data_IF_290586771358
#
_entry.id   IF_290586771358
#
_cell.length_a   1.000
_cell.length_b   1.000
_cell.length_c   1.000
_cell.angle_alpha   90.00
_cell.angle_beta   90.00
_cell.angle_gamma   90.00
#
_symmetry.space_group_name_H-M   'P 1'
#
loop_
_entity.id
_entity.type
_entity.pdbx_description
1 polymer ?
#
# COMPACT_ATOMS: atom_id res chain seq x y z
N UNK A 1 8.30 -15.15 6.62
CA UNK A 1 7.78 -14.15 5.31
C UNK A 1 9.08 -13.23 4.55
N UNK A 2 9.13 -13.45 3.31
CA UNK A 2 10.38 -13.64 2.65
C UNK A 2 9.88 -11.60 1.75
N UNK A 3 11.21 -10.91 1.89
CA UNK A 3 10.40 -9.65 1.07
C UNK A 3 11.80 -9.94 0.03
N UNK A 4 11.31 -9.31 -0.76
CA UNK A 4 12.33 -9.78 -2.37
C UNK A 4 12.71 -8.33 -2.87
N UNK A 5 12.41 -7.36 -2.00
CA UNK A 5 12.75 -5.88 -1.92
C UNK A 5 14.37 -5.62 -1.74
N UNK A 6 15.31 -6.77 -1.13
CA UNK A 6 16.54 -6.60 -0.15
C UNK A 6 17.16 -7.65 -1.57
N UNK A 7 18.12 -6.79 -1.54
CA UNK A 7 19.22 -7.60 -2.26
C UNK A 7 19.79 -9.05 -1.90
N UNK A 8 19.67 -9.14 -0.70
CA UNK A 8 19.88 -10.65 -0.02
C UNK A 8 18.15 -10.98 0.70
N UNK A 9 18.44 -12.20 0.65
CA UNK A 9 17.01 -12.82 1.06
C UNK A 9 17.22 -12.56 2.82
N UNK A 10 16.51 -11.64 3.13
CA UNK A 10 15.86 -11.29 3.99
C UNK A 10 14.71 -11.85 4.92
N UNK A 11 14.85 -12.47 6.07
CA UNK A 11 13.82 -13.09 6.93
C UNK A 11 13.30 -12.16 8.13
N UNK A 12 11.75 -12.43 7.83
CA UNK A 12 11.50 -11.34 9.03
C UNK A 12 11.30 -11.91 10.75
N UNK A 13 11.93 -11.84 11.34
CA UNK A 13 11.68 -12.41 13.10
C UNK A 13 10.00 -12.36 13.08
N UNK A 14 9.09 -13.09 13.41
CA UNK A 14 8.08 -13.02 13.72
C UNK A 14 7.53 -13.19 15.42
N UNK A 15 6.96 -12.69 16.20
CA UNK A 15 6.91 -13.37 17.72
C UNK A 15 4.97 -13.51 18.19
N UNK A 16 4.87 -14.96 17.75
CA UNK A 16 3.46 -15.14 18.06
C UNK A 16 3.01 -14.71 19.63
N UNK A 17 2.49 -13.72 19.61
CA UNK A 17 1.60 -13.21 20.69
C UNK A 17 0.38 -13.53 21.31
N UNK A 18 0.48 -14.89 20.85
CA UNK A 18 -1.41 -15.45 21.31
C UNK A 18 -1.52 -15.14 22.72
N UNK A 19 -0.65 -16.06 23.44
CA UNK A 19 -0.65 -16.27 25.10
C UNK A 19 0.27 -15.12 25.83
N UNK A 20 0.69 -13.77 25.34
CA UNK A 20 1.28 -12.98 25.66
C UNK A 20 0.53 -12.39 26.82
N UNK A 21 1.48 -12.33 27.88
CA UNK A 21 0.93 -11.31 29.03
C UNK A 21 0.22 -9.97 28.76
N UNK A 22 0.68 -9.30 28.23
CA UNK A 22 0.36 -8.42 27.31
C UNK A 22 -0.37 -8.17 26.28
N UNK A 23 -1.24 -8.85 25.72
CA UNK A 23 -1.94 -9.07 24.54
C UNK A 23 -3.05 -8.51 24.32
N UNK A 24 -3.57 -8.10 25.65
CA UNK A 24 -5.15 -7.77 26.27
C UNK A 24 -4.79 -6.29 25.52
N UNK A 25 -3.92 -5.83 26.55
CA UNK A 25 -3.20 -4.29 26.58
C UNK A 25 -3.11 -3.58 25.26
N UNK A 26 -2.61 -4.48 24.31
CA UNK A 26 -2.13 -4.29 23.04
C UNK A 26 -2.94 -3.95 22.07
N UNK A 27 -3.90 -5.26 22.28
CA UNK A 27 -5.33 -5.02 21.15
C UNK A 27 -6.23 -3.97 21.81
N UNK A 28 -6.42 -3.85 23.03
CA UNK A 28 -6.87 -2.33 23.54
C UNK A 28 -6.51 -1.12 22.62
N UNK A 29 -5.29 -0.62 23.29
CA UNK A 29 -4.47 0.09 22.84
C UNK A 29 -4.84 0.26 21.45
N UNK A 30 -4.60 -0.92 20.41
CA UNK A 30 -4.57 -0.80 18.62
C UNK A 30 -6.17 0.01 18.48
N UNK A 31 -7.09 -1.08 18.98
CA UNK A 31 -8.47 -0.39 18.47
C UNK A 31 -8.53 1.18 19.38
N UNK A 32 -8.09 1.54 20.22
CA UNK A 32 -8.54 2.68 20.72
C UNK A 32 -7.50 4.17 19.94
N UNK A 33 -6.07 3.62 19.24
CA UNK A 33 -5.51 4.39 18.71
C UNK A 33 -5.70 4.68 17.15
N UNK A 34 -5.89 3.28 16.89
CA UNK A 34 -5.99 2.65 15.36
C UNK A 34 -7.21 3.55 14.85
N UNK A 35 -7.67 3.84 15.59
CA UNK A 35 -9.51 4.64 15.31
C UNK A 35 -9.01 6.03 14.73
N UNK A 36 -8.41 7.09 15.79
CA UNK A 36 -7.83 8.09 15.94
C UNK A 36 -7.16 8.50 14.57
N UNK A 37 -6.04 6.97 14.39
CA UNK A 37 -4.98 7.58 13.40
C UNK A 37 -5.89 7.36 11.75
N UNK A 38 -6.64 6.54 11.57
CA UNK A 38 -6.83 6.71 10.60
C UNK A 38 -8.01 7.66 10.08
N UNK A 39 -8.73 8.13 10.76
CA UNK A 39 -9.32 9.70 11.04
C UNK A 39 -8.34 10.79 10.34
N UNK A 40 -6.85 11.05 11.47
CA UNK A 40 -6.06 11.99 10.88
C UNK A 40 -5.18 11.90 9.60
N UNK A 41 -5.43 10.51 8.96
CA UNK A 41 -4.31 10.58 8.02
C UNK A 41 -5.34 9.95 6.49
N UNK A 42 -6.53 9.73 7.04
CA UNK A 42 -7.05 9.30 5.68
C UNK A 42 -7.01 9.86 4.25
N UNK A 43 -6.79 10.87 3.97
CA UNK A 43 -5.99 11.75 2.69
C UNK A 43 -4.64 11.63 2.83
N UNK A 44 -4.01 11.55 3.74
CA UNK A 44 -2.56 10.83 3.27
C UNK A 44 -2.25 9.37 3.61
N UNK A 45 -2.95 8.00 3.40
CA UNK A 45 -3.00 6.99 3.17
C UNK A 45 -3.39 6.57 2.27
N UNK A 46 -2.60 5.84 1.84
CA UNK A 46 -3.58 4.78 0.61
C UNK A 46 -4.28 3.56 0.46
N UNK A 47 -5.29 3.14 0.20
CA UNK A 47 -5.81 1.74 0.85
C UNK A 47 -5.58 0.43 -0.45
N UNK A 48 -4.99 1.19 -1.51
CA UNK A 48 -4.38 0.41 -2.97
C UNK A 48 -4.14 1.12 -3.80
N UNK A 49 -3.30 0.55 -4.90
CA UNK A 49 -3.03 0.91 -6.21
C UNK A 49 -4.54 1.63 -6.93
N UNK A 50 -5.57 1.29 -6.86
CA UNK A 50 -6.59 1.57 -7.57
C UNK A 50 -7.01 3.64 -7.07
N UNK A 51 -6.98 3.21 -5.88
CA UNK A 51 -6.94 4.42 -5.06
C UNK A 51 -5.83 5.77 -5.32
N UNK A 52 -4.49 5.04 -5.23
CA UNK A 52 -4.05 5.82 -6.12
C UNK A 52 -3.94 6.72 -7.37
N UNK A 53 -4.54 5.35 -8.53
CA UNK A 53 -4.77 5.89 -9.55
C UNK A 53 -5.41 6.79 -9.76
N UNK A 54 -7.01 6.91 -9.19
CA UNK A 54 -8.02 7.99 -9.00
C UNK A 54 -7.37 9.07 -8.63
N UNK A 55 -6.17 9.20 -7.19
CA UNK A 55 -5.52 10.53 -6.96
C UNK A 55 -5.26 11.48 -8.22
N UNK A 56 -4.23 10.69 -9.04
CA UNK A 56 -3.49 10.70 -9.45
C UNK A 56 -4.23 11.41 -11.18
N UNK A 57 -5.29 10.50 -11.39
CA UNK A 57 -6.29 10.95 -12.52
C UNK A 57 -6.92 12.06 -12.00
N UNK A 58 -7.11 12.61 -10.59
CA UNK A 58 -7.91 14.04 -10.21
C UNK A 58 -7.26 14.90 -10.20
N UNK A 59 -5.21 14.72 -9.96
CA UNK A 59 -4.36 15.05 -9.77
C UNK A 59 -3.92 16.01 -11.49
N UNK A 60 -4.17 15.01 -12.35
CA UNK A 60 -4.23 15.39 -13.75
C UNK A 60 -5.34 15.79 -14.62
N UNK A 61 -6.51 15.39 -14.20
CA UNK A 61 -7.50 16.70 -14.71
C UNK A 61 -7.23 18.25 -13.97
N UNK A 62 -6.71 18.33 -13.05
CA UNK A 62 -6.75 19.48 -12.18
C UNK A 62 -5.61 20.29 -13.17
N UNK A 63 -4.66 19.79 -14.05
CA UNK A 63 -3.38 20.68 -14.70
C UNK A 63 -2.28 20.56 -13.60
N UNK A 64 -2.40 19.26 -12.63
CA UNK A 64 -0.90 19.51 -11.73
C UNK A 64 0.12 19.15 -12.47
N UNK A 65 -0.21 17.47 -13.48
CA UNK A 65 0.68 16.65 -13.53
C UNK A 65 1.49 17.44 -14.90
N UNK A 66 2.80 17.65 -14.79
CA UNK A 66 3.47 18.80 -16.04
C UNK A 66 4.15 17.45 -16.71
N UNK A 67 5.05 17.66 -17.93
CA UNK A 67 6.01 17.01 -18.74
C UNK A 67 7.13 16.96 -17.94
N UNK A 68 7.26 17.78 -16.27
CA UNK A 68 8.85 17.95 -15.77
C UNK A 68 8.02 16.95 -14.51
N UNK A 69 7.07 16.48 -14.15
CA UNK A 69 6.25 15.93 -13.27
C UNK A 69 7.58 14.95 -12.65
N UNK A 70 8.23 14.54 -11.78
CA UNK A 70 8.67 12.96 -11.30
C UNK A 70 7.80 12.48 -10.20
N UNK A 71 8.07 11.10 -10.38
CA UNK A 71 7.36 10.21 -9.17
C UNK A 71 8.65 10.13 -8.11
N UNK A 72 8.01 9.71 -7.06
CA UNK A 72 8.68 9.43 -6.17
C UNK A 72 8.16 7.76 -5.27
N UNK A 73 8.88 7.09 -5.27
CA UNK A 73 8.94 5.78 -3.99
C UNK A 73 9.75 5.83 -3.18
N UNK A 74 9.46 5.56 -2.28
CA UNK A 74 10.45 5.39 -0.86
C UNK A 74 9.69 3.97 0.12
N UNK A 75 10.39 2.83 0.16
CA UNK A 75 10.18 2.49 1.50
C UNK A 75 11.00 2.59 2.84
N UNK A 76 10.42 2.59 3.54
CA UNK A 76 11.04 2.23 5.26
C UNK A 76 11.63 1.20 5.72
N UNK A 77 12.90 1.23 5.73
CA UNK A 77 13.74 0.03 6.22
C UNK A 77 13.26 -0.87 7.33
N UNK A 78 12.52 -1.97 8.00
CA UNK A 78 12.69 -2.73 8.76
C UNK A 78 11.71 -1.51 9.86
N UNK A 79 10.77 -0.99 9.64
CA UNK A 79 9.80 -0.03 10.37
C UNK A 79 9.93 -0.46 11.90
N UNK A 80 9.15 -1.66 12.17
CA UNK A 80 8.10 -2.11 13.48
C UNK A 80 9.59 -2.59 14.22
N UNK A 81 10.81 -3.19 13.69
CA UNK A 81 11.97 -4.10 14.64
C UNK A 81 13.28 -2.51 15.02
N UNK A 82 13.26 -1.35 14.13
CA UNK A 82 14.14 -0.31 14.32
C UNK A 82 13.93 1.11 15.26
N UNK A 83 12.51 0.73 14.99
CA UNK A 83 11.93 2.21 15.93
C UNK A 83 12.28 2.29 17.50
N UNK A 84 13.00 3.28 17.79
CA UNK A 84 13.44 3.26 19.27
C UNK A 84 12.37 3.71 19.93
N UNK A 85 12.36 2.93 21.22
CA UNK A 85 11.46 2.85 22.07
C UNK A 85 10.90 4.14 22.68
N UNK A 86 11.68 4.96 22.79
CA UNK A 86 11.68 6.09 24.03
C UNK A 86 10.72 7.27 23.08
N UNK A 87 11.74 7.70 21.55
CA UNK A 87 11.44 8.29 20.40
C UNK A 87 9.69 7.83 20.13
N UNK A 88 9.79 6.74 20.44
CA UNK A 88 7.69 6.16 19.53
C UNK A 88 7.20 6.46 20.83
N UNK A 89 7.47 6.35 22.53
CA UNK A 89 6.88 6.46 23.39
C UNK A 89 5.91 8.16 23.40
N UNK A 90 7.57 9.08 23.15
CA UNK A 90 7.37 10.35 22.85
C UNK A 90 6.42 10.75 21.81
N UNK A 91 6.41 10.09 20.36
CA UNK A 91 6.18 10.55 19.25
C UNK A 91 4.28 10.45 19.63
N UNK A 92 3.87 8.73 20.45
CA UNK A 92 2.78 8.61 21.02
C UNK A 92 2.50 9.83 22.16
N UNK A 93 2.65 10.03 23.07
CA UNK A 93 2.46 11.02 23.77
C UNK A 93 2.22 12.58 23.21
N UNK A 94 2.78 13.19 21.91
CA UNK A 94 2.54 14.21 21.54
C UNK A 94 1.53 13.63 20.69
N UNK A 95 1.26 12.92 19.84
CA UNK A 95 -0.14 12.14 19.28
C UNK A 95 -1.18 12.90 19.72
N UNK A 96 -1.01 11.75 21.11
CA UNK A 96 -2.50 12.03 22.50
C UNK A 96 -2.88 13.29 22.74
N UNK A 97 -1.49 14.04 22.81
CA UNK A 97 -1.88 15.66 23.36
C UNK A 97 -2.42 16.06 22.19
N UNK A 98 -2.03 16.42 20.88
CA UNK A 98 -2.79 16.86 19.92
C UNK A 98 -4.47 16.51 19.61
N UNK A 99 -4.45 15.49 19.68
CA UNK A 99 -6.00 14.48 19.40
C UNK A 99 -6.63 14.33 20.79
N UNK A 100 -6.63 14.75 22.02
CA UNK A 100 -7.41 14.16 22.70
C UNK A 100 -8.37 15.09 22.75
N UNK A 101 -9.41 14.84 23.70
CA UNK A 101 -10.81 15.03 23.79
C UNK A 101 -10.70 15.80 25.24
N UNK A 102 -10.89 16.60 26.34
CA UNK A 102 -10.35 16.97 27.60
C UNK A 102 -9.42 16.32 28.31
N UNK A 103 -8.51 16.14 27.68
CA UNK A 103 -6.71 15.82 27.82
C UNK A 103 -6.94 14.24 27.73
N UNK A 104 -7.87 13.89 27.22
CA UNK A 104 -8.55 12.01 27.21
C UNK A 104 -8.21 11.33 25.79
N UNK A 105 -8.11 9.92 25.83
CA UNK A 105 -8.23 9.29 24.53
C UNK A 105 -9.32 8.42 24.76
N UNK A 106 -10.68 8.64 24.31
CA UNK A 106 -11.54 7.64 24.86
C UNK A 106 -11.59 8.27 26.02
N UNK A 107 -11.69 7.44 26.99
CA UNK A 107 -11.80 7.38 29.15
C UNK A 107 -11.20 7.76 29.81
N UNK A 108 -9.66 7.33 28.76
CA UNK A 108 -8.23 7.44 29.35
C UNK A 108 -7.48 8.78 29.42
N UNK A 109 -6.52 9.17 30.64
CA UNK A 109 -5.96 10.22 30.29
C UNK A 109 -4.89 9.94 30.13
N UNK A 110 -4.21 10.72 29.23
CA UNK A 110 -3.39 10.86 28.08
C UNK A 110 -1.93 9.50 29.26
N UNK A 111 -1.84 9.89 30.28
CA UNK A 111 -0.41 9.46 31.21
C UNK A 111 -1.18 8.09 31.39
N UNK A 112 -2.05 7.19 31.32
CA UNK A 112 -2.53 5.96 31.48
C UNK A 112 -2.37 5.40 30.05
N UNK A 113 -2.86 6.54 28.95
CA UNK A 113 -2.53 5.33 27.58
C UNK A 113 -1.23 5.17 27.47
N UNK A 114 0.27 6.20 27.90
CA UNK A 114 1.26 6.05 28.18
C UNK A 114 2.00 4.78 28.58
N UNK A 115 1.14 4.67 30.17
CA UNK A 115 2.13 3.73 31.11
C UNK A 115 1.31 2.12 30.24
N UNK A 116 0.51 2.02 30.15
CA UNK A 116 -0.53 1.29 29.42
C UNK A 116 0.45 0.88 27.54
N UNK A 117 1.17 1.40 27.21
CA UNK A 117 2.32 1.80 26.21
C UNK A 117 3.63 1.20 26.33
N UNK A 118 4.00 1.74 27.35
CA UNK A 118 5.25 1.21 27.87
C UNK A 118 5.28 -0.55 28.50
N UNK A 119 4.10 -0.92 29.46
CA UNK A 119 4.42 -2.05 29.36
C UNK A 119 3.87 -2.98 28.17
N UNK A 120 2.81 -2.46 27.26
CA UNK A 120 3.34 -3.42 26.09
C UNK A 120 4.48 -3.66 25.47
N UNK A 121 5.43 -2.62 25.48
CA UNK A 121 7.24 -2.59 25.21
C UNK A 121 7.72 -3.58 25.99
N UNK A 122 7.98 -3.37 27.03
CA UNK A 122 8.75 -3.83 28.45
C UNK A 122 8.33 -5.45 28.45
N UNK A 123 7.20 -6.15 28.21
CA UNK A 123 6.49 -7.09 28.27
C UNK A 123 7.03 -7.95 27.13
N UNK A 124 7.66 -7.56 26.05
CA UNK A 124 7.82 -7.74 24.40
C UNK A 124 9.57 -9.48 24.69
N UNK A 125 8.85 -10.06 25.35
CA UNK A 125 10.07 -11.11 25.52
C UNK A 125 9.29 -12.57 24.91
N UNK A 126 10.48 -13.18 24.39
CA UNK A 126 10.29 -14.20 23.61
C UNK A 126 11.14 -15.14 23.64
N UNK A 127 10.66 -16.51 23.76
CA UNK A 127 11.52 -17.91 23.72
C UNK A 127 12.12 -18.47 22.29
N UNK A 128 13.61 -18.41 22.14
CA UNK A 128 14.17 -18.69 21.04
C UNK A 128 15.20 -20.06 21.24
N UNK A 129 15.26 -21.43 20.90
CA UNK A 129 16.06 -22.71 21.09
C UNK A 129 16.58 -22.37 22.72
N UNK A 130 15.78 -22.39 23.66
CA UNK A 130 15.71 -23.30 24.73
C UNK A 130 15.99 -21.33 25.88
N UNK A 131 15.96 -20.08 25.35
CA UNK A 131 16.90 -18.99 25.94
C UNK A 131 15.19 -18.20 25.41
N UNK A 132 15.37 -17.16 26.96
CA UNK A 132 14.48 -16.05 26.80
C UNK A 132 15.26 -14.90 26.46
N UNK A 133 14.80 -14.07 25.32
CA UNK A 133 14.69 -13.02 24.71
C UNK A 133 14.57 -11.89 24.90
N UNK A 134 14.31 -10.55 25.19
CA UNK A 134 13.42 -9.71 25.78
C UNK A 134 13.95 -8.57 24.39
N UNK A 135 13.00 -8.11 23.59
CA UNK A 135 13.21 -7.19 22.28
C UNK A 135 13.51 -5.72 22.94
N UNK A 136 15.02 -4.98 22.87
CA UNK A 136 15.11 -3.84 23.21
C UNK A 136 15.29 -2.72 22.52
N UNK A 137 14.69 -3.33 21.22
CA UNK A 137 14.77 -2.02 20.02
C UNK A 137 13.17 -2.47 19.02
N UNK A 138 12.68 -1.52 18.78
CA UNK A 138 11.22 -1.23 17.92
C UNK A 138 10.20 -2.29 18.95
N UNK A 139 9.12 -2.71 18.55
CA UNK A 139 8.18 -4.03 18.79
C UNK A 139 8.10 -5.35 18.11
N UNK A 140 7.27 -6.20 18.65
CA UNK A 140 7.64 -7.35 18.06
C UNK A 140 6.47 -7.31 16.98
N UNK A 141 6.65 -7.85 15.62
CA UNK A 141 5.74 -8.08 14.42
C UNK A 141 4.87 -9.35 15.11
N UNK A 142 3.87 -8.80 15.17
CA UNK A 142 2.52 -9.88 15.86
C UNK A 142 1.93 -9.30 16.68
N UNK A 143 2.52 -8.12 17.44
CA UNK A 143 1.62 -6.73 18.49
C UNK A 143 0.91 -6.13 17.70
N UNK A 144 -0.68 -6.28 18.22
CA UNK A 144 -1.38 -4.94 16.98
C UNK A 144 -0.86 -3.79 17.62
N UNK A 145 -0.60 -3.54 18.43
CA UNK A 145 -0.37 -2.09 19.52
C UNK A 145 1.07 -1.43 18.46
N UNK A 146 2.23 -2.46 18.14
CA UNK A 146 3.25 -2.17 17.55
C UNK A 146 3.09 -1.17 16.06
N UNK A 147 1.86 -2.19 15.74
CA UNK A 147 1.95 -1.67 13.87
C UNK A 147 1.00 -0.01 13.93
N UNK A 148 -0.01 0.32 15.07
CA UNK A 148 -0.28 1.90 14.97
C UNK A 148 0.69 2.72 15.97
N UNK A 149 1.43 1.99 17.01
CA UNK A 149 2.56 2.63 17.08
C UNK A 149 3.77 3.06 16.55
N UNK A 150 4.26 1.96 15.35
CA UNK A 150 5.08 2.61 14.24
C UNK A 150 4.53 3.47 13.22
N UNK A 151 2.78 3.36 13.24
CA UNK A 151 2.49 4.70 11.77
C UNK A 151 2.17 6.15 12.40
N UNK A 152 2.26 6.07 14.00
CA UNK A 152 2.13 7.61 14.52
C UNK A 152 3.33 8.10 14.74
N UNK A 153 4.40 7.38 14.89
CA UNK A 153 6.28 7.75 15.00
C UNK A 153 6.21 7.99 13.60
N UNK A 154 6.09 6.91 12.56
CA UNK A 154 6.38 7.51 10.93
C UNK A 154 5.50 9.21 10.76
N UNK A 155 4.22 9.19 11.15
CA UNK A 155 3.29 10.49 10.66
C UNK A 155 4.07 11.52 11.25
N UNK A 156 4.64 11.30 12.64
CA UNK A 156 5.75 12.81 13.05
C UNK A 156 6.66 13.23 12.55
N UNK A 157 7.86 11.97 11.83
CA UNK A 157 8.61 12.30 11.00
C UNK A 157 8.25 12.61 9.72
N UNK A 158 7.03 12.58 8.92
CA UNK A 158 6.80 12.51 7.70
C UNK A 158 6.20 14.17 7.96
N UNK A 159 5.48 15.30 8.65
CA UNK A 159 4.95 16.31 9.05
C UNK A 159 5.65 17.35 7.98
N UNK A 160 7.01 17.01 7.87
CA UNK A 160 7.47 18.25 6.87
C UNK A 160 6.99 18.14 5.97
N UNK A 161 7.35 16.74 4.78
CA UNK A 161 6.91 16.27 3.93
C UNK A 161 5.49 16.66 3.46
N UNK A 162 4.77 16.20 4.46
CA UNK A 162 2.71 16.30 3.59
C UNK A 162 2.59 17.89 3.71
N UNK A 163 3.41 18.41 4.69
CA UNK A 163 3.22 20.04 4.28
C UNK A 163 3.75 20.71 3.25
N UNK A 164 5.08 19.95 3.09
CA UNK A 164 5.68 20.45 1.66
C UNK A 164 4.59 20.15 0.48
N UNK A 165 4.38 18.72 0.59
CA UNK A 165 2.97 18.19 -0.91
C UNK A 165 1.83 19.26 -0.99
N UNK A 166 1.21 19.34 0.27
CA UNK A 166 0.12 19.85 0.22
C UNK A 166 0.42 22.14 0.19
N UNK A 167 1.29 22.32 0.67
CA UNK A 167 2.17 23.70 -0.42
C UNK A 167 1.92 23.76 -1.95
N UNK A 168 2.34 22.82 -2.90
CA UNK A 168 2.66 22.45 -4.02
C UNK A 168 1.89 21.90 -4.45
N UNK A 169 0.99 21.54 -4.33
CA UNK A 169 -0.56 20.52 -4.80
C UNK A 169 -0.30 19.36 -4.83
N UNK A 170 1.32 18.80 -4.14
CA UNK A 170 1.55 17.39 -5.10
C UNK A 170 0.65 16.23 -3.85
N UNK A 171 1.24 15.13 -4.23
CA UNK A 171 0.63 13.66 -4.08
C UNK A 171 1.56 13.89 -2.95
N UNK A 172 1.01 13.08 -1.81
CA UNK A 172 1.61 12.61 -0.63
C UNK A 172 0.58 11.24 -0.24
N UNK A 173 1.08 9.78 -0.30
CA UNK A 173 -0.06 8.54 0.45
C UNK A 173 1.04 7.87 0.77
N UNK A 174 1.19 7.18 1.98
CA UNK A 174 1.45 6.18 2.37
C UNK A 174 0.65 4.50 2.51
N UNK A 175 1.43 3.78 2.03
CA UNK A 175 0.66 2.02 2.29
C UNK A 175 1.94 1.59 2.94
N UNK A 176 1.22 1.48 4.47
CA UNK A 176 1.97 0.30 5.52
C UNK A 176 3.87 1.36 5.46
N UNK A 177 4.45 0.74 4.63
CA UNK A 177 5.62 0.95 4.50
C UNK A 177 6.29 1.63 3.32
N UNK A 178 5.51 1.60 2.68
CA UNK A 178 5.97 2.32 1.21
C UNK A 178 5.35 3.64 0.81
N UNK A 179 5.65 4.43 0.20
CA UNK A 179 5.39 6.04 0.06
C UNK A 179 5.32 6.18 -1.18
N UNK A 180 4.73 6.76 -1.66
CA UNK A 180 4.47 7.43 -2.78
C UNK A 180 4.22 9.16 -3.27
N UNK A 181 4.97 9.72 -3.83
CA UNK A 181 4.69 11.72 -3.97
C UNK A 181 4.68 11.61 -5.28
N UNK A 182 4.13 12.88 -5.75
CA UNK A 182 4.74 13.42 -7.11
C UNK A 182 5.80 14.58 -6.46
N UNK A 183 6.44 14.86 -7.56
CA UNK A 183 7.23 16.08 -7.32
C UNK A 183 7.40 17.04 -8.56
N UNK A 184 7.35 18.54 -8.85
CA UNK A 184 7.59 19.09 -9.95
C UNK A 184 9.60 20.05 -9.63
N UNK A 185 10.08 19.63 -8.62
CA UNK A 185 11.16 20.06 -7.98
C UNK A 185 12.31 18.98 -8.96
N UNK A 186 13.64 19.67 -9.02
CA UNK A 186 14.56 18.73 -9.69
C UNK A 186 14.90 17.21 -9.34
N UNK A 187 15.42 16.15 -9.68
CA UNK A 187 16.06 15.27 -9.41
C UNK A 187 16.88 15.38 -7.79
N UNK A 188 17.75 16.09 -7.74
CA UNK A 188 18.95 16.85 -6.93
C UNK A 188 18.14 17.73 -5.96
N UNK A 189 16.87 18.30 -6.38
CA UNK A 189 16.35 19.17 -5.19
C UNK A 189 15.57 17.98 -3.85
N UNK A 190 14.91 17.37 -4.82
CA UNK A 190 14.15 16.64 -3.77
C UNK A 190 14.64 14.80 -3.28
N UNK A 191 16.61 15.19 -3.91
CA UNK A 191 16.95 13.57 -3.17
C UNK A 191 17.17 14.49 -2.21
N UNK A 192 17.50 15.62 -1.77
CA UNK A 192 18.08 16.90 -1.00
C UNK A 192 17.42 17.32 0.23
N UNK A 193 16.08 17.23 -0.18
CA UNK A 193 15.06 17.56 0.89
C UNK A 193 14.98 16.08 1.67
N UNK A 194 14.63 15.09 1.09
CA UNK A 194 14.63 13.22 1.66
C UNK A 194 15.85 12.89 2.37
N UNK A 195 17.05 13.70 1.95
CA UNK A 195 18.63 13.54 2.85
C UNK A 195 18.21 14.12 4.12
N UNK A 196 17.60 15.38 3.88
CA UNK A 196 17.50 16.97 5.29
C UNK A 196 16.52 15.92 6.02
N UNK A 197 15.52 15.21 5.50
CA UNK A 197 14.38 14.84 6.68
C UNK A 197 14.74 13.44 7.21
N UNK A 198 15.73 12.47 6.27
CA UNK A 198 16.24 11.40 6.89
C UNK A 198 17.12 11.77 8.33
N UNK A 199 18.17 12.92 8.10
CA UNK A 199 18.49 13.33 9.29
C UNK A 199 18.01 13.68 10.77
N UNK A 200 17.00 13.52 10.27
CA UNK A 200 16.06 14.19 11.27
C UNK A 200 16.10 13.21 12.58
N UNK A 201 15.72 12.06 11.99
CA UNK A 201 16.01 11.16 12.70
C UNK A 201 16.93 9.25 11.98
N UNK A 202 17.85 9.48 12.60
CA UNK A 202 18.95 8.11 12.48
C UNK A 202 18.33 6.86 12.76
N UNK A 203 17.33 6.73 13.16
CA UNK A 203 16.50 5.55 13.10
C UNK A 203 15.73 5.30 11.92
N UNK A 204 15.12 6.22 11.35
CA UNK A 204 14.54 5.79 9.68
C UNK A 204 15.67 6.07 8.51
N UNK A 205 15.17 4.79 7.78
CA UNK A 205 16.38 4.47 6.39
C UNK A 205 15.26 4.09 5.49
N UNK A 206 15.64 5.28 4.38
CA UNK A 206 14.88 4.88 3.15
C UNK A 206 15.32 4.59 2.32
N UNK A 207 14.90 3.81 1.24
CA UNK A 207 15.30 3.48 -0.02
C UNK A 207 14.61 4.00 -1.42
N UNK A 208 15.04 5.19 -1.72
CA UNK A 208 14.83 5.97 -2.70
C UNK A 208 14.76 5.61 -4.30
N UNK A 209 13.52 6.08 -5.34
CA UNK A 209 13.45 5.69 -6.61
C UNK A 209 12.61 7.06 -7.19
N UNK A 210 13.23 7.81 -7.80
CA UNK A 210 12.77 9.17 -8.72
C UNK A 210 13.09 8.69 -10.00
N UNK A 211 11.51 8.94 -10.92
CA UNK A 211 11.47 9.01 -12.03
C UNK A 211 10.47 9.04 -12.61
N UNK A 212 10.08 9.67 -13.83
CA UNK A 212 8.76 9.54 -14.44
C UNK A 212 8.51 8.35 -14.97
N UNK A 213 8.61 7.46 -15.03
CA UNK A 213 8.38 5.89 -14.80
C UNK A 213 8.78 5.33 -13.94
N UNK A 214 7.80 4.41 -13.17
CA UNK A 214 8.04 3.59 -11.83
C UNK A 214 6.55 2.43 -11.02
N UNK A 215 7.19 2.09 -10.37
CA UNK A 215 6.75 0.83 -9.61
C UNK A 215 5.83 1.04 -8.48
N UNK A 216 4.50 1.40 -8.20
CA UNK A 216 3.96 1.51 -6.69
C UNK A 216 3.00 0.08 -6.45
N UNK A 217 3.15 -0.39 -5.68
CA UNK A 217 2.02 -1.60 -4.97
C UNK A 217 2.03 -2.57 -6.29
N UNK A 218 1.11 -2.41 -7.08
CA UNK A 218 0.51 -3.57 -8.38
C UNK A 218 0.49 -2.94 -9.63
N UNK A 219 0.50 -1.60 -9.70
CA UNK A 219 0.64 -0.57 -11.01
C UNK A 219 2.06 0.21 -10.84
N UNK A 220 2.09 0.23 -12.44
CA UNK A 220 3.51 0.80 -12.73
C UNK A 220 2.84 2.32 -13.59
N UNK A 221 3.62 3.30 -13.17
CA UNK A 221 3.01 4.56 -13.38
C UNK A 221 4.18 5.59 -14.03
N UNK A 222 3.99 5.98 -15.16
CA UNK A 222 4.15 6.82 -16.57
C UNK A 222 3.48 7.77 -16.29
N UNK A 223 4.94 9.31 -16.35
CA UNK A 223 4.69 10.24 -17.26
C UNK A 223 4.85 10.95 -18.47
N UNK A 224 3.90 10.59 -19.49
CA UNK A 224 4.36 10.49 -20.83
C UNK A 224 3.65 11.93 -21.06
N UNK A 225 5.41 12.76 -21.06
CA UNK A 225 5.24 14.20 -21.41
C UNK A 225 3.70 15.21 -20.63
N UNK A 226 3.39 14.64 -19.47
CA UNK A 226 2.40 15.40 -19.01
C UNK A 226 0.93 14.49 -19.11
N UNK A 227 0.98 13.57 -19.79
CA UNK A 227 0.18 12.70 -19.94
C UNK A 227 -0.01 11.18 -18.88
N UNK A 228 -0.53 11.30 -18.38
CA UNK A 228 -1.09 9.47 -17.11
C UNK A 228 -1.19 8.40 -18.08
N UNK A 229 0.07 7.65 -17.56
CA UNK A 229 0.12 6.09 -18.00
C UNK A 229 -0.34 5.18 -17.04
N UNK A 230 -0.97 4.21 -16.93
CA UNK A 230 -0.87 3.00 -16.02
C UNK A 230 -1.11 2.17 -16.44
N UNK A 231 -0.03 0.76 -16.00
CA UNK A 231 -0.21 -0.23 -16.23
C UNK A 231 -0.40 -1.58 -14.99
N UNK A 232 -0.76 -2.66 -15.20
CA UNK A 232 0.02 -3.58 -14.08
C UNK A 232 1.39 -4.00 -14.05
N UNK A 233 1.66 -3.77 -12.60
CA UNK A 233 3.58 -3.95 -12.75
C UNK A 233 3.32 -5.76 -11.68
N UNK A 234 3.79 -6.38 -12.29
CA UNK A 234 4.42 -7.99 -11.57
C UNK A 234 6.00 -7.68 -11.30
N UNK A 235 5.90 -8.53 -10.19
CA UNK A 235 7.53 -8.30 -9.24
C UNK A 235 8.23 -9.24 -10.22
N UNK A 236 9.24 -9.11 -10.41
CA UNK A 236 10.51 -9.77 -11.03
C UNK A 236 10.29 -11.71 -10.53
N UNK A 237 9.93 -11.61 -9.29
CA UNK A 237 9.63 -13.18 -8.71
C UNK A 237 8.20 -13.73 -8.68
N UNK A 238 7.87 -12.98 -9.53
CA UNK A 238 6.03 -12.87 -9.40
C UNK A 238 6.34 -14.93 -10.51
N UNK A 239 5.73 -15.85 -10.05
CA UNK A 239 5.15 -16.87 -10.95
C UNK A 239 3.75 -16.79 -11.20
N UNK A 240 3.40 -17.40 -12.63
CA UNK A 240 2.44 -17.44 -13.38
C UNK A 240 1.08 -18.46 -12.55
N UNK A 241 1.38 -18.95 -11.21
CA UNK A 241 0.94 -19.63 -10.46
C UNK A 241 -0.70 -19.30 -10.47
N UNK A 242 -1.32 -19.34 -10.69
CA UNK A 242 -3.00 -19.46 -10.33
C UNK A 242 -3.42 -20.61 -9.90
N UNK A 243 -4.94 -20.91 -9.55
CA UNK A 243 -5.92 -22.06 -9.15
C UNK A 243 -5.78 -23.05 -10.10
N UNK A 244 -5.06 -24.24 -10.16
CA UNK A 244 -4.93 -25.15 -11.70
C UNK A 244 -6.62 -25.72 -11.92
N UNK A 245 -6.83 -25.95 -13.33
CA UNK A 245 -8.16 -26.14 -13.74
C UNK A 245 -8.55 -27.71 -13.30
N UNK A 246 -7.44 -28.64 -12.55
CA UNK A 246 -7.87 -29.85 -12.47
C UNK A 246 -7.87 -29.42 -10.67
N UNK A 247 -7.88 -28.50 -9.97
CA UNK A 247 -8.64 -28.46 -8.50
C UNK A 247 -9.57 -28.43 -8.41
N UNK A 248 -10.43 -29.21 -7.28
CA UNK A 248 -11.82 -29.68 -7.18
C UNK A 248 -12.53 -28.57 -6.45
N UNK A 249 -12.40 -27.37 -7.24
CA UNK A 249 -13.27 -26.36 -7.10
C UNK A 249 -14.52 -26.25 -7.81
N UNK A 250 -15.57 -25.54 -7.93
CA UNK A 250 -17.04 -25.25 -8.28
C UNK A 250 -16.30 -24.59 -9.40
N UNK A 251 -16.68 -24.37 -10.71
CA UNK A 251 -16.02 -24.26 -11.93
C UNK A 251 -16.71 -22.44 -11.91
N UNK A 252 -17.69 -22.08 -10.91
CA UNK A 252 -18.04 -20.67 -10.58
C UNK A 252 -16.33 -20.04 -9.95
N UNK A 253 -15.94 -20.51 -9.22
CA UNK A 253 -14.82 -19.88 -8.59
C UNK A 253 -13.31 -19.89 -9.94
N UNK A 254 -13.31 -21.05 -10.60
CA UNK A 254 -12.35 -20.92 -11.85
C UNK A 254 -13.01 -19.58 -12.74
N UNK A 255 -14.30 -19.57 -12.86
CA UNK A 255 -14.72 -18.44 -13.53
C UNK A 255 -14.44 -16.90 -13.37
N UNK A 256 -14.73 -17.02 -11.96
CA UNK A 256 -14.43 -15.60 -11.55
C UNK A 256 -13.13 -15.08 -11.19
N UNK A 257 -11.89 -15.84 -11.38
CA UNK A 257 -10.71 -15.99 -11.49
C UNK A 257 -10.14 -15.07 -12.65
N UNK A 258 -10.67 -15.69 -13.84
CA UNK A 258 -10.30 -14.93 -15.50
C UNK A 258 -11.93 -13.56 -15.06
N UNK A 259 -12.64 -13.11 -14.04
CA UNK A 259 -13.61 -12.28 -14.42
C UNK A 259 -12.59 -10.67 -13.51
N UNK A 260 -11.97 -11.58 -11.98
CA UNK A 260 -11.57 -10.97 -11.56
C UNK A 260 -10.08 -10.54 -11.77
N UNK A 261 -9.26 -11.16 -12.69
CA UNK A 261 -7.98 -10.66 -13.66
C UNK A 261 -8.63 -9.63 -14.71
N UNK A 262 -9.48 -9.78 -15.38
CA UNK A 262 -9.50 -8.81 -16.37
C UNK A 262 -10.10 -7.50 -15.67
N UNK A 263 -11.33 -7.39 -14.64
CA UNK A 263 -11.74 -6.67 -14.00
C UNK A 263 -10.02 -5.63 -13.35
N UNK A 264 -9.26 -6.26 -12.75
CA UNK A 264 -7.92 -5.64 -12.27
C UNK A 264 -7.57 -5.39 -13.35
N UNK A 265 -6.56 -5.63 -15.14
CA UNK A 265 -6.56 -5.20 -15.92
C UNK A 265 -7.36 -4.04 -16.51
N UNK A 266 -8.91 -3.70 -16.16
CA UNK A 266 -9.48 -2.77 -16.44
C UNK A 266 -9.48 -1.81 -15.96
N UNK A 267 -9.29 -1.81 -14.49
CA UNK A 267 -9.01 -1.04 -13.42
C UNK A 267 -7.52 -0.14 -13.58
N UNK A 268 -6.45 -0.85 -13.50
CA UNK A 268 -5.01 -0.12 -13.72
C UNK A 268 -4.31 -0.01 -15.39
N UNK A 269 -4.65 -0.13 -16.07
CA UNK A 269 -3.87 0.23 -17.89
C UNK A 269 -4.69 0.97 -18.01
N UNK A 270 -4.89 2.22 -18.26
CA UNK A 270 -5.17 3.78 -18.79
C UNK A 270 -5.54 3.57 -19.98
N UNK A 271 -4.88 2.60 -21.06
CA UNK A 271 -4.84 2.23 -22.37
C UNK A 271 -5.35 1.13 -22.52
N UNK A 272 -5.83 0.58 -23.64
CA UNK A 272 -6.33 -0.03 -24.47
C UNK A 272 -5.17 -1.28 -24.65
N UNK A 273 -4.53 -0.94 -25.70
CA UNK A 273 -2.88 -1.45 -26.13
C UNK A 273 -2.43 -1.86 -25.07
N UNK A 274 -2.49 -1.78 -23.81
CA UNK A 274 -2.03 -2.43 -22.57
C UNK A 274 -3.02 -3.12 -21.44
N UNK A 275 -4.32 -2.73 -21.84
CA UNK A 275 -5.62 -3.75 -21.12
C UNK A 275 -5.00 -5.21 -21.88
N UNK A 276 -5.12 -4.50 -23.34
CA UNK A 276 -5.22 -6.14 -24.17
C UNK A 276 -4.00 -6.64 -24.03
N UNK A 277 -3.17 -5.89 -24.30
CA UNK A 277 -1.43 -7.13 -23.91
C UNK A 277 -1.97 -7.94 -22.57
N UNK A 278 -2.62 -7.23 -21.73
CA UNK A 278 -2.18 -7.68 -20.26
C UNK A 278 -3.80 -8.91 -19.74
N UNK A 279 -4.79 -8.60 -20.82
CA UNK A 279 -5.54 -9.50 -21.43
C UNK A 279 -5.11 -10.77 -21.89
N UNK A 280 -4.15 -10.97 -23.35
CA UNK A 280 -3.71 -11.95 -23.42
C UNK A 280 -2.49 -12.73 -22.61
N UNK A 281 -2.10 -11.93 -21.68
CA UNK A 281 -1.02 -12.59 -20.92
C UNK A 281 -1.92 -12.95 -19.94
N UNK A 282 -3.25 -12.69 -19.69
CA UNK A 282 -3.72 -13.56 -18.96
C UNK A 282 -4.33 -14.76 -19.42
N UNK A 283 -4.28 -14.24 -20.82
CA UNK A 283 -5.24 -15.86 -21.15
C UNK A 283 -3.85 -16.98 -21.25
N UNK A 284 -2.74 -16.77 -21.88
CA UNK A 284 -1.57 -17.75 -21.40
C UNK A 284 -1.67 -18.38 -20.25
N UNK A 285 -1.06 -17.18 -19.26
CA UNK A 285 -1.27 -17.57 -17.76
C UNK A 285 -2.69 -19.02 -17.57
N UNK A 286 -3.60 -18.61 -17.95
CA UNK A 286 -5.00 -19.60 -17.66
C UNK A 286 -4.46 -20.90 -18.56
N UNK A 287 -4.01 -21.23 -19.93
CA UNK A 287 -4.25 -21.67 -20.91
C UNK A 287 -2.29 -23.27 -20.33
N UNK A 288 -1.77 -21.95 -19.58
CA UNK A 288 -0.95 -22.86 -18.31
C UNK A 288 -0.86 -23.69 -17.25
N UNK A 289 -2.31 -23.12 -16.80
CA UNK A 289 -2.43 -23.87 -15.70
C UNK A 289 -4.10 -24.75 -15.93
N UNK A 290 -3.93 -25.13 -17.14
CA UNK A 290 -5.01 -26.43 -17.53
C UNK A 290 -6.15 -25.99 -17.64
N UNK A 291 -6.86 -24.49 -18.00
CA UNK A 291 -7.96 -24.19 -18.40
C UNK A 291 -8.22 -24.60 -19.83
N UNK A 292 -9.32 -25.20 -20.12
CA UNK A 292 -9.87 -25.63 -21.69
C UNK A 292 -10.18 -23.85 -22.14
N UNK A 293 -9.72 -23.70 -23.54
CA UNK A 293 -9.34 -22.65 -24.65
C UNK A 293 -10.70 -22.35 -24.40
N UNK A 294 -12.00 -23.00 -24.94
CA UNK A 294 -13.61 -22.50 -25.14
C UNK A 294 -14.25 -21.73 -24.02
N UNK A 295 -13.67 -22.30 -22.45
CA UNK A 295 -14.11 -21.78 -21.32
C UNK A 295 -13.52 -20.63 -21.33
N UNK A 296 -12.85 -20.44 -21.40
CA UNK A 296 -11.34 -18.94 -21.54
C UNK A 296 -12.20 -18.06 -22.30
N UNK A 297 -12.62 -18.19 -23.78
CA UNK A 297 -12.74 -17.48 -24.47
C UNK A 297 -14.64 -16.82 -24.23
N UNK A 298 -15.02 -17.98 -23.79
CA UNK A 298 -16.58 -17.76 -23.15
C UNK A 298 -17.02 -16.64 -22.08
N UNK A 299 -15.98 -16.92 -21.39
CA UNK A 299 -15.48 -15.78 -20.01
C UNK A 299 -15.20 -14.47 -20.13
N UNK A 300 -13.92 -14.63 -21.21
CA UNK A 300 -13.38 -13.32 -21.54
C UNK A 300 -14.53 -12.78 -22.24
N UNK A 301 -14.93 -12.95 -23.28
CA UNK A 301 -16.00 -12.32 -24.19
C UNK A 301 -17.57 -12.00 -23.23
N UNK A 302 -17.76 -12.89 -22.30
CA UNK A 302 -18.65 -12.31 -21.20
C UNK A 302 -18.43 -11.17 -20.64
N UNK A 303 -17.15 -10.80 -20.41
CA UNK A 303 -16.51 -9.70 -19.62
C UNK A 303 -17.19 -8.65 -20.44
N UNK A 304 -16.95 -8.37 -21.72
CA UNK A 304 -16.78 -7.16 -22.78
C UNK A 304 -18.38 -6.99 -22.73
N UNK A 305 -19.37 -8.06 -22.81
CA UNK A 305 -20.81 -7.85 -22.82
C UNK A 305 -21.27 -7.33 -21.64
N UNK A 306 -20.78 -7.71 -21.09
CA UNK A 306 -21.50 -7.27 -19.01
C UNK A 306 -20.76 -5.89 -19.51
N UNK A 307 -19.82 -5.54 -19.84
CA UNK A 307 -19.34 -3.87 -19.71
C UNK A 307 -19.07 -2.82 -21.03
N UNK A 308 -20.54 -3.30 -21.95
CA UNK A 308 -21.03 -2.98 -22.92
C UNK A 308 -19.63 -2.93 -24.12
N UNK A 309 -18.56 -3.06 -24.09
CA UNK A 309 -17.30 -3.18 -24.26
C UNK A 309 -17.22 -4.07 -25.56
N UNK A 310 -17.72 -4.41 -26.70
CA UNK A 310 -17.62 -5.52 -27.35
C UNK A 310 -16.93 -5.07 -28.33
N UNK A 311 -17.32 -3.44 -28.62
CA UNK A 311 -16.00 -2.90 -29.76
C UNK A 311 -14.29 -3.60 -29.69
N UNK A 312 -14.32 -3.59 -28.31
CA UNK A 312 -12.52 -3.66 -27.74
C UNK A 312 -12.44 -4.78 -27.93
N UNK A 313 -13.23 -5.94 -28.02
CA UNK A 313 -12.57 -7.02 -28.04
C UNK A 313 -12.40 -8.05 -29.39
N UNK A 314 -13.00 -6.63 -30.37
CA UNK A 314 -13.07 -7.14 -32.06
C UNK A 314 -11.66 -6.24 -32.59
N UNK A 315 -11.56 -5.47 -32.08
CA UNK A 315 -10.56 -4.01 -32.37
C UNK A 315 -10.24 -3.55 -31.37
N UNK A 316 -8.71 -2.79 -31.35
CA UNK A 316 -8.43 -1.79 -30.31
C UNK A 316 -9.30 -0.65 -30.38
N UNK A 317 -10.31 -0.42 -29.95
CA UNK A 317 -10.91 0.94 -29.93
C UNK A 317 -10.63 1.67 -28.35
N UNK A 318 -9.93 2.85 -28.28
CA UNK A 318 -9.66 3.90 -27.48
C UNK A 318 -10.50 4.40 -26.38
N UNK A 319 -11.94 4.58 -27.87
CA UNK A 319 -12.90 5.44 -26.74
C UNK A 319 -13.77 4.51 -26.66
N UNK A 320 -13.57 3.65 -26.92
CA UNK A 320 -15.15 2.40 -26.19
C UNK A 320 -14.63 1.49 -24.92
N UNK A 321 -13.45 1.40 -25.07
CA UNK A 321 -12.67 1.21 -23.39
C UNK A 321 -12.69 2.16 -22.31
N UNK A 322 -12.50 3.96 -22.39
CA UNK A 322 -12.31 4.43 -21.68
C UNK A 322 -13.80 4.20 -20.83
N UNK A 323 -14.82 3.92 -21.19
CA UNK A 323 -16.12 3.93 -20.77
C UNK A 323 -15.91 2.55 -19.32
N UNK A 324 -15.72 1.23 -19.92
CA UNK A 324 -15.29 0.23 -18.94
C UNK A 324 -14.05 0.53 -17.56
N UNK A 325 -13.00 1.55 -18.67
CA UNK A 325 -11.84 1.26 -17.52
C UNK A 325 -12.41 2.19 -16.68
N UNK A 326 -13.09 3.53 -16.94
CA UNK A 326 -13.74 4.64 -15.73
C UNK A 326 -14.61 3.83 -14.95
N UNK A 327 -15.59 3.43 -15.07
CA UNK A 327 -16.63 2.56 -14.75
C UNK A 327 -16.02 1.50 -13.90
N UNK A 328 -15.29 0.94 -13.99
CA UNK A 328 -14.33 0.04 -13.01
C UNK A 328 -13.73 0.32 -12.10
N UNK A 329 -12.83 1.77 -12.54
CA UNK A 329 -11.82 2.15 -11.59
C UNK A 329 -12.57 3.04 -10.24
N UNK A 330 -13.59 3.82 -10.83
CA UNK A 330 -14.64 4.08 -9.82
C UNK A 330 -15.46 2.93 -8.91
N UNK A 331 -15.46 1.66 -9.53
CA UNK A 331 -16.10 0.97 -8.23
C UNK A 331 -15.78 0.12 -7.29
N UNK A 332 -16.01 0.81 -6.07
CA UNK A 332 -15.57 0.38 -4.61
C UNK A 332 -14.69 -1.30 -4.99
N UNK A 333 -13.51 -1.18 -4.14
CA UNK A 333 -13.01 -2.61 -3.56
C UNK A 333 -13.25 -3.04 -2.71
N UNK A 334 -13.48 -4.33 -2.46
CA UNK A 334 -13.70 -4.87 -1.39
C UNK A 334 -13.24 -4.45 0.41
N UNK A 335 -11.53 -3.95 -0.25
CA UNK A 335 -10.79 -3.39 1.03
C UNK A 335 -11.37 -1.56 1.24
N UNK A 336 -12.05 -1.11 0.15
CA UNK A 336 -12.62 -0.05 0.92
C UNK A 336 -14.12 0.26 1.22
N UNK A 337 -15.19 -0.90 0.83
CA UNK A 337 -15.99 -1.01 2.10
C UNK A 337 -15.71 -1.71 3.27
N UNK A 338 -14.64 -2.21 3.61
CA UNK A 338 -14.47 -2.71 4.60
C UNK A 338 -13.34 -1.60 5.69
N UNK A 339 -12.91 -0.50 5.64
CA UNK A 339 -12.06 0.89 5.70
C UNK A 339 -13.54 1.75 6.20
#
# INVERSE_FOLDING_TARGET
>A
NLKVRKPEISVRPIVVSINASARQISSFLDQLLTSIYNYVTKDITFINSIDLIRKLKDYTEKGYLTSTTLFVTFYVTDLYTIIPRDGAIAALRRFCQKYSINGKIGNLKIDTVIKLASVVLDTNIFAYKNKYYRQIKGGAMGSPFTMVLANIYMLEWEQKLIAHQNRHHEIYGRYIDDVFMTTNLTKEEILQQLNETMKTDPNIKITITINQSLEYLDATIENNNGQLRTTIYHKSAWEPHILPNESDHPRHIHASIIYTMLVRAARLCSTVEDFDMKRLSTEMILLINGYPLKFLQQHMKNFFIQHDAMSVWIELNSEAYQQPHNALLYKPTRRELKS
#
